data_IF_164472254424
#
_entry.id   IF_164472254424
#
_cell.length_a   1.000
_cell.length_b   1.000
_cell.length_c   1.000
_cell.angle_alpha   90.00
_cell.angle_beta   90.00
_cell.angle_gamma   90.00
#
_symmetry.space_group_name_H-M   'P 1'
#
loop_
_entity.id
_entity.type
_entity.pdbx_description
1 polymer ?
#
# COMPACT_ATOMS: atom_id res chain seq x y z
N UNK A 1 4.08 -19.72 10.98
CA UNK A 1 3.07 -20.74 10.67
C UNK A 1 2.02 -19.28 10.27
N UNK A 2 1.05 -19.30 8.89
CA UNK A 2 0.67 -18.40 8.56
C UNK A 2 -0.36 -17.66 9.55
N UNK A 3 -0.34 -16.54 9.56
CA UNK A 3 -1.61 -16.30 10.87
C UNK A 3 -2.04 -14.76 10.33
N UNK A 4 -3.43 -14.20 10.74
CA UNK A 4 -3.72 -13.10 10.49
C UNK A 4 -4.43 -13.11 12.68
N UNK A 5 -4.48 -11.70 12.85
CA UNK A 5 -5.33 -11.03 14.18
C UNK A 5 -5.43 -9.82 13.60
N UNK A 6 -6.87 -9.19 14.02
CA UNK A 6 -7.42 -8.51 14.22
C UNK A 6 -6.96 -7.67 15.43
N UNK A 7 -6.31 -6.43 15.39
CA UNK A 7 -5.79 -5.77 15.75
C UNK A 7 -6.53 -4.89 16.53
N UNK A 8 -7.62 -3.65 16.03
CA UNK A 8 -8.75 -3.68 16.39
C UNK A 8 -9.88 -3.07 15.10
N UNK A 9 -11.02 -3.64 15.37
CA UNK A 9 -12.14 -3.28 15.01
C UNK A 9 -13.25 -2.60 15.48
N UNK A 10 -13.87 -1.91 14.40
CA UNK A 10 -14.43 -0.58 14.60
C UNK A 10 -15.77 -0.47 13.56
N UNK A 11 -16.81 0.11 14.25
CA UNK A 11 -18.29 0.40 13.05
C UNK A 11 -18.50 2.01 13.54
N UNK A 12 -18.82 2.53 12.60
CA UNK A 12 -18.95 4.42 12.81
C UNK A 12 -20.45 4.14 12.75
N UNK A 13 -20.95 5.22 12.93
CA UNK A 13 -22.24 5.56 13.14
C UNK A 13 -23.35 5.62 12.13
N UNK A 14 -22.79 5.43 10.77
CA UNK A 14 -23.29 5.18 9.42
C UNK A 14 -23.29 3.61 9.39
N UNK A 15 -22.24 2.46 10.20
CA UNK A 15 -22.75 1.40 10.21
C UNK A 15 -21.16 0.80 9.70
N UNK A 16 -20.62 1.76 8.73
CA UNK A 16 -19.19 0.98 8.38
C UNK A 16 -18.32 0.71 9.16
N UNK A 17 -18.20 -0.66 8.37
CA UNK A 17 -17.05 -1.28 9.49
C UNK A 17 -15.36 -0.93 9.27
N UNK A 18 -14.58 -0.88 9.74
CA UNK A 18 -12.79 -0.68 9.78
C UNK A 18 -12.37 -1.84 10.74
N UNK A 19 -11.75 -2.57 9.79
CA UNK A 19 -10.75 -3.19 10.43
C UNK A 19 -9.55 -3.19 10.67
N UNK A 20 -8.27 -3.10 11.58
CA UNK A 20 -6.83 -3.70 11.31
C UNK A 20 -6.30 -4.94 11.64
N UNK A 21 -6.00 -5.37 10.62
CA UNK A 21 -4.86 -6.98 11.16
C UNK A 21 -3.52 -7.02 10.75
N UNK A 22 -3.27 -7.75 11.95
CA UNK A 22 -1.91 -8.07 11.56
C UNK A 22 -1.85 -9.39 11.13
N UNK A 23 -1.24 -9.48 10.04
CA UNK A 23 -1.34 -10.81 9.27
C UNK A 23 0.27 -11.16 9.46
N UNK A 24 0.71 -11.99 9.06
CA UNK A 24 2.16 -12.61 8.73
C UNK A 24 1.92 -14.09 7.92
N UNK A 25 2.76 -13.77 7.29
CA UNK A 25 2.55 -14.99 5.64
C UNK A 25 4.28 -14.83 5.54
N UNK A 26 4.74 -15.66 4.54
CA UNK A 26 6.00 -15.98 3.64
C UNK A 26 6.29 -14.77 2.63
N UNK A 27 7.66 -14.48 3.12
CA UNK A 27 7.65 -12.98 2.51
C UNK A 27 7.61 -12.67 1.23
N UNK A 28 8.12 -14.04 0.25
CA UNK A 28 7.81 -14.45 -1.45
C UNK A 28 6.23 -13.93 -1.68
N UNK A 29 5.10 -14.11 -0.35
CA UNK A 29 3.85 -14.08 -1.29
C UNK A 29 3.98 -12.61 -1.00
N UNK A 30 4.30 -11.60 -0.43
CA UNK A 30 4.35 -10.08 -0.12
C UNK A 30 4.19 -9.41 -1.81
N UNK A 31 4.95 -10.12 -2.93
CA UNK A 31 4.26 -9.26 -4.42
C UNK A 31 2.67 -9.38 -4.56
N UNK A 32 2.40 -10.72 -4.25
CA UNK A 32 1.03 -10.99 -4.77
C UNK A 32 0.29 -10.41 -3.62
N UNK A 33 0.57 -10.49 -2.43
CA UNK A 33 -0.38 -9.38 -1.59
C UNK A 33 -0.72 -8.26 -1.76
N UNK A 34 0.95 -7.87 -2.14
CA UNK A 34 0.53 -6.66 -3.08
C UNK A 34 -0.02 -6.53 -4.56
N UNK A 35 -0.42 -7.62 -4.83
CA UNK A 35 -0.96 -7.18 -6.19
C UNK A 35 -2.50 -6.77 -6.03
N UNK A 36 -3.22 -7.21 -4.48
CA UNK A 36 -4.28 -6.52 -4.37
C UNK A 36 -3.95 -5.04 -3.98
N UNK A 37 -3.42 -4.62 -4.90
CA UNK A 37 -3.85 -3.28 -5.22
C UNK A 37 -4.88 -2.65 -5.91
N UNK A 38 -5.31 -2.21 -4.92
CA UNK A 38 -6.76 -1.51 -5.61
C UNK A 38 -6.39 -0.55 -7.05
N UNK A 39 -5.49 0.58 -6.65
CA UNK A 39 -4.84 1.55 -7.42
C UNK A 39 -4.21 1.35 -9.18
N UNK A 40 -4.65 0.85 -9.53
CA UNK A 40 -4.12 0.86 -11.01
C UNK A 40 -4.68 1.85 -12.07
N UNK A 41 -3.68 1.85 -13.55
CA UNK A 41 -4.16 2.56 -14.45
C UNK A 41 -4.34 1.75 -15.72
N UNK A 42 -5.17 2.03 -16.48
CA UNK A 42 -5.71 1.12 -17.80
C UNK A 42 -4.88 1.16 -18.69
N UNK A 43 -4.71 0.09 -19.68
CA UNK A 43 -2.81 -0.38 -20.72
C UNK A 43 -3.62 0.87 -21.62
N UNK A 44 -3.35 1.99 -21.93
CA UNK A 44 -3.77 2.87 -23.08
C UNK A 44 -3.29 4.10 -22.19
N UNK A 45 -2.82 4.24 -21.13
CA UNK A 45 -2.63 5.43 -20.38
C UNK A 45 -1.15 5.54 -20.57
N UNK A 46 -0.37 6.61 -21.66
CA UNK A 46 0.41 7.13 -21.36
C UNK A 46 1.48 7.83 -20.50
N UNK A 47 2.85 7.20 -20.17
CA UNK A 47 3.17 7.69 -19.01
C UNK A 47 5.18 7.75 -20.12
N UNK A 48 5.44 9.13 -19.45
CA UNK A 48 6.71 9.37 -19.82
C UNK A 48 8.03 9.08 -19.75
N UNK A 49 8.54 8.74 -20.21
CA UNK A 49 10.25 7.59 -19.79
C UNK A 49 11.23 8.38 -20.58
N UNK A 50 12.54 8.36 -19.83
CA UNK A 50 13.33 8.76 -20.79
C UNK A 50 14.35 7.32 -20.14
N UNK A 51 15.56 7.50 -20.73
CA UNK A 51 16.48 6.46 -21.00
C UNK A 51 17.57 7.09 -19.94
N UNK A 52 18.38 7.11 -18.71
CA UNK A 52 19.36 7.42 -18.30
C UNK A 52 20.75 7.45 -18.69
N UNK A 53 20.59 6.05 -19.75
CA UNK A 53 21.76 5.43 -20.17
C UNK A 53 22.23 6.32 -22.01
N UNK A 54 20.96 6.99 -22.18
CA UNK A 54 21.50 7.62 -23.61
C UNK A 54 21.64 9.58 -23.46
N UNK A 55 22.64 9.81 -23.70
CA UNK A 55 22.69 11.32 -23.55
C UNK A 55 21.56 12.31 -24.42
N UNK A 56 21.29 13.09 -23.47
CA UNK A 56 20.12 14.20 -23.84
C UNK A 56 19.02 13.56 -24.86
N UNK A 57 18.79 11.78 -24.27
CA UNK A 57 17.49 11.90 -24.34
C UNK A 57 16.11 12.99 -24.20
N UNK A 58 15.54 12.92 -25.21
CA UNK A 58 14.10 13.69 -24.89
C UNK A 58 12.83 12.43 -24.27
N UNK A 59 11.96 12.85 -23.03
CA UNK A 59 11.43 11.62 -22.31
C UNK A 59 9.85 11.84 -23.58
N UNK A 60 9.60 10.54 -24.24
CA UNK A 60 9.30 9.55 -24.88
C UNK A 60 7.69 9.23 -24.08
N UNK A 61 6.45 8.90 -24.74
CA UNK A 61 5.28 8.82 -24.01
C UNK A 61 5.00 7.50 -24.81
N UNK A 62 4.84 6.35 -23.81
CA UNK A 62 4.51 4.97 -24.15
C UNK A 62 3.29 4.48 -23.41
N UNK A 63 2.49 4.03 -23.62
CA UNK A 63 1.41 3.03 -23.40
C UNK A 63 2.17 2.54 -22.49
N UNK A 64 1.40 1.88 -20.86
CA UNK A 64 1.74 1.45 -20.01
C UNK A 64 2.15 -0.23 -20.72
N UNK A 65 0.67 -0.59 -21.51
CA UNK A 65 1.47 -2.04 -21.83
C UNK A 65 2.33 -2.32 -22.29
N UNK A 66 2.89 -1.57 -23.73
CA UNK A 66 3.81 -1.21 -24.64
C UNK A 66 4.98 -1.26 -23.83
N UNK A 67 5.11 -0.55 -22.75
CA UNK A 67 6.02 -0.16 -22.00
C UNK A 67 6.21 -1.14 -21.22
N UNK A 68 5.56 -1.96 -20.72
CA UNK A 68 5.44 -3.88 -19.75
C UNK A 68 5.72 -4.40 -21.20
N UNK A 69 5.48 -4.91 -22.09
CA UNK A 69 5.39 -5.98 -23.36
C UNK A 69 7.16 -5.64 -23.39
N UNK A 70 7.49 -4.27 -23.56
CA UNK A 70 8.39 -3.82 -24.19
C UNK A 70 9.93 -4.56 -22.82
N UNK A 71 9.70 -4.10 -21.02
CA UNK A 71 10.55 -4.54 -20.67
C UNK A 71 10.65 -6.12 -20.14
N UNK A 72 9.89 -6.24 -20.60
CA UNK A 72 9.43 -7.84 -20.48
C UNK A 72 10.19 -8.78 -21.01
N UNK A 73 10.77 -8.26 -22.21
CA UNK A 73 11.82 -9.43 -23.34
C UNK A 73 13.09 -9.61 -22.45
N UNK A 74 13.51 -10.79 -22.51
CA UNK A 74 15.11 -11.30 -22.25
C UNK A 74 16.19 -9.98 -22.35
N UNK A 75 16.11 -9.55 -23.82
CA UNK A 75 17.11 -8.97 -23.71
C UNK A 75 17.46 -7.34 -23.12
N UNK A 76 15.89 -7.20 -22.56
CA UNK A 76 15.45 -6.08 -21.91
C UNK A 76 16.77 -5.45 -20.50
N UNK A 77 17.10 -6.61 -19.90
CA UNK A 77 18.42 -6.97 -18.93
C UNK A 77 17.68 -5.95 -17.52
N UNK A 78 18.72 -5.86 -17.24
CA UNK A 78 18.25 -4.73 -15.90
C UNK A 78 18.32 -3.05 -16.07
N UNK A 79 18.15 -2.49 -17.24
CA UNK A 79 17.93 -1.30 -17.74
C UNK A 79 16.74 -0.59 -17.09
N UNK A 80 17.28 0.82 -16.54
CA UNK A 80 16.19 1.25 -16.04
C UNK A 80 15.67 2.55 -16.29
N UNK A 81 14.30 2.73 -16.48
CA UNK A 81 14.14 4.10 -17.04
C UNK A 81 13.80 5.19 -15.63
N UNK A 82 13.44 6.46 -16.42
CA UNK A 82 13.33 7.27 -15.11
C UNK A 82 11.92 7.73 -16.00
N UNK A 83 11.29 7.95 -15.09
CA UNK A 83 9.54 8.68 -15.31
C UNK A 83 9.49 10.42 -14.93
N UNK A 84 8.55 10.63 -15.82
CA UNK A 84 8.32 12.08 -15.45
C UNK A 84 7.07 12.11 -13.73
N UNK A 85 7.60 12.67 -12.83
CA UNK A 85 7.09 13.00 -11.68
C UNK A 85 6.65 14.23 -11.40
N UNK A 86 6.00 14.86 -10.38
CA UNK A 86 6.14 16.16 -10.06
C UNK A 86 6.23 16.69 -8.46
N UNK A 87 7.50 17.05 -8.38
CA UNK A 87 7.90 17.55 -6.89
C UNK A 87 6.38 18.33 -5.88
N UNK A 88 5.95 17.64 -5.21
CA UNK A 88 5.07 17.97 -4.53
C UNK A 88 4.82 19.85 -3.63
N UNK A 89 6.36 19.59 -2.82
CA UNK A 89 6.45 21.37 -2.56
C UNK A 89 6.92 22.24 -3.66
N UNK A 90 7.23 21.82 -4.66
CA UNK A 90 7.28 22.90 -5.87
C UNK A 90 5.92 22.69 -7.21
N UNK A 91 5.28 21.87 -6.90
CA UNK A 91 4.32 22.00 -7.65
C UNK A 91 4.64 21.50 -9.61
N UNK A 92 6.51 21.11 -9.69
CA UNK A 92 6.92 21.09 -10.55
C UNK A 92 7.40 20.11 -11.40
N UNK A 93 7.65 19.19 -12.55
CA UNK A 93 8.38 18.20 -13.35
C UNK A 93 9.12 18.31 -13.39
N UNK A 94 9.96 16.76 -12.75
CA UNK A 94 10.79 16.34 -12.80
C UNK A 94 11.36 14.61 -13.29
N UNK A 95 12.39 14.49 -13.93
CA UNK A 95 12.47 12.89 -14.46
C UNK A 95 12.98 12.54 -13.02
N UNK A 96 12.58 11.11 -12.53
CA UNK A 96 13.01 10.34 -11.24
C UNK A 96 13.38 8.64 -11.58
N UNK A 97 14.20 8.43 -10.84
CA UNK A 97 13.96 6.80 -11.30
C UNK A 97 12.81 5.95 -11.02
N UNK A 98 12.77 5.15 -11.54
CA UNK A 98 10.99 4.24 -11.60
C UNK A 98 11.77 2.60 -11.16
N UNK A 99 11.45 2.31 -10.29
CA UNK A 99 11.87 0.65 -9.77
C UNK A 99 11.27 -0.21 -10.29
N UNK A 100 9.78 -0.52 -11.17
CA UNK A 100 8.76 -1.34 -11.52
C UNK A 100 7.87 -0.63 -12.19
N UNK A 101 7.50 -1.20 -13.39
CA UNK A 101 6.24 -1.11 -14.31
C UNK A 101 5.59 -2.80 -14.04
N UNK A 102 4.65 -2.92 -13.09
CA UNK A 102 3.99 -4.56 -12.54
C UNK A 102 2.67 -3.96 -13.91
N UNK A 103 1.78 -5.36 -14.33
CA UNK A 103 0.92 -5.86 -14.69
C UNK A 103 -0.13 -6.39 -13.92
N UNK A 104 -1.11 -5.83 -13.67
CA UNK A 104 -1.95 -5.98 -12.21
C UNK A 104 -3.73 -6.36 -12.92
N UNK A 105 -3.72 -6.87 -14.27
CA UNK A 105 -4.50 -8.00 -14.60
C UNK A 105 -6.11 -7.34 -15.00
N UNK A 106 -7.09 -7.30 -15.43
CA UNK A 106 -8.13 -7.28 -15.82
C UNK A 106 -8.83 -6.28 -14.68
N UNK A 107 -9.26 -5.09 -14.41
CA UNK A 107 -9.59 -4.38 -13.55
C UNK A 107 -10.72 -3.90 -13.80
N UNK A 108 -12.29 -3.59 -12.88
CA UNK A 108 -13.13 -2.56 -13.07
C UNK A 108 -12.96 -1.57 -13.27
N UNK A 109 -13.16 -0.54 -14.33
CA UNK A 109 -12.44 0.86 -14.51
C UNK A 109 -13.08 1.86 -15.68
N UNK A 110 -12.99 3.45 -14.79
CA UNK A 110 -13.68 4.28 -14.99
C UNK A 110 -12.54 5.45 -15.96
N UNK A 111 -13.40 6.38 -17.15
CA UNK A 111 -12.63 7.42 -17.88
C UNK A 111 -13.00 8.41 -17.13
N UNK A 112 -12.15 8.95 -16.68
CA UNK A 112 -11.98 10.42 -16.13
C UNK A 112 -12.05 11.11 -17.15
N UNK A 113 -12.51 12.32 -17.92
CA UNK A 113 -11.94 13.49 -18.96
C UNK A 113 -12.25 14.94 -18.03
N UNK A 114 -11.20 15.63 -18.50
CA UNK A 114 -11.35 17.25 -18.01
C UNK A 114 -11.33 18.46 -19.12
N UNK A 115 -11.22 19.59 -18.38
CA UNK A 115 -12.37 20.48 -19.50
C UNK A 115 -10.62 21.18 -20.61
N UNK A 116 -9.75 20.50 -20.10
CA UNK A 116 -8.54 20.92 -21.19
C UNK A 116 -8.13 19.61 -22.25
N UNK A 117 -9.30 19.01 -22.02
CA UNK A 117 -9.36 17.30 -22.71
C UNK A 117 -8.53 16.45 -22.62
N UNK A 118 -7.49 16.04 -21.39
CA UNK A 118 -6.86 15.41 -20.66
C UNK A 118 -8.15 14.04 -20.24
N UNK A 119 -7.48 13.14 -20.15
CA UNK A 119 -8.50 11.75 -19.99
C UNK A 119 -7.80 10.73 -19.24
N UNK A 120 -7.73 10.32 -18.09
CA UNK A 120 -7.26 8.58 -17.54
C UNK A 120 -8.28 7.75 -17.80
N UNK A 121 -7.80 6.74 -17.66
CA UNK A 121 -8.54 5.40 -17.51
C UNK A 121 -8.18 4.83 -15.94
N UNK A 122 -9.05 5.01 -15.01
CA UNK A 122 -8.39 4.15 -13.57
C UNK A 122 -9.10 3.36 -13.02
N UNK A 123 -8.96 2.51 -12.18
CA UNK A 123 -9.67 2.23 -10.95
C UNK A 123 -10.41 3.02 -9.92
N UNK A 124 -11.65 2.83 -9.68
CA UNK A 124 -12.28 3.90 -9.05
C UNK A 124 -11.26 4.09 -7.74
N UNK A 125 -10.67 3.53 -7.46
CA UNK A 125 -10.00 3.94 -5.98
C UNK A 125 -8.59 4.54 -6.37
N UNK A 126 -7.96 4.50 -7.75
CA UNK A 126 -7.15 4.98 -8.16
C UNK A 126 -6.73 6.55 -7.52
N UNK A 127 -5.29 6.66 -7.26
CA UNK A 127 -5.40 8.14 -6.44
C UNK A 127 -4.81 9.12 -7.40
N UNK A 128 -5.86 10.30 -7.45
CA UNK A 128 -5.27 11.57 -8.16
C UNK A 128 -5.29 12.58 -7.46
N UNK A 129 -4.08 13.71 -7.80
CA UNK A 129 -4.15 15.14 -7.59
C UNK A 129 -5.12 15.98 -7.87
N UNK A 130 -5.73 16.15 -6.53
CA UNK A 130 -7.06 17.42 -7.11
C UNK A 130 -6.90 18.28 -6.20
N UNK A 131 -7.65 19.62 -6.82
CA UNK A 131 -7.96 20.82 -5.79
C UNK A 131 -7.93 20.12 -3.91
N UNK A 132 -8.32 19.39 -3.93
CA UNK A 132 -8.67 19.11 -1.97
C UNK A 132 -7.60 17.94 -1.87
N UNK A 133 -6.77 17.52 -2.76
CA UNK A 133 -5.56 16.72 -2.50
C UNK A 133 -5.81 15.25 -2.91
N UNK A 134 -4.80 14.44 -2.33
CA UNK A 134 -4.34 12.77 -3.11
C UNK A 134 -6.03 12.30 -2.66
N UNK A 135 -6.76 12.26 -3.44
CA UNK A 135 -8.41 11.81 -3.68
C UNK A 135 -8.17 10.51 -4.51
N UNK A 136 -8.79 9.11 -4.15
CA UNK A 136 -9.37 8.08 -5.14
C UNK A 136 -9.90 9.09 -6.20
N UNK A 137 -10.51 8.10 -7.18
CA UNK A 137 -11.31 8.44 -8.12
C UNK A 137 -13.30 8.84 -7.56
N UNK A 138 -13.21 7.70 -6.81
CA UNK A 138 -14.18 7.18 -5.96
C UNK A 138 -14.24 8.62 -5.07
N UNK A 139 -13.71 8.71 -4.20
CA UNK A 139 -13.89 9.89 -2.92
C UNK A 139 -13.74 11.33 -3.81
N UNK A 140 -13.30 11.64 -4.80
CA UNK A 140 -13.24 12.51 -5.64
C UNK A 140 -14.52 13.53 -6.25
N UNK A 141 -15.22 12.22 -6.74
CA UNK A 141 -16.64 12.33 -7.26
C UNK A 141 -17.87 12.10 -6.54
N UNK A 142 -17.28 11.00 -5.87
CA UNK A 142 -18.52 10.08 -4.76
C UNK A 142 -19.35 9.36 -6.04
N UNK A 143 -18.36 8.84 -6.58
CA UNK A 143 -18.73 7.51 -7.41
C UNK A 143 -19.30 6.01 -7.06
N UNK A 144 -20.68 6.22 -7.74
CA UNK A 144 -21.35 4.84 -7.88
C UNK A 144 -22.28 4.57 -8.93
N UNK A 145 -22.40 3.73 -9.48
CA UNK A 145 -23.16 3.17 -11.00
C UNK A 145 -24.24 2.67 -10.40
N UNK A 146 -25.69 3.45 -11.36
CA UNK A 146 -26.53 2.97 -11.11
C UNK A 146 -27.65 1.69 -11.52
N UNK A 147 -28.97 1.25 -11.48
CA UNK A 147 -29.60 0.12 -11.79
C UNK A 147 -28.94 -0.45 -13.33
N UNK A 148 -28.62 0.61 -14.67
CA UNK A 148 -28.33 0.70 -15.99
C UNK A 148 -26.93 0.37 -15.87
N UNK A 149 -25.94 0.37 -15.01
CA UNK A 149 -24.70 0.42 -15.12
C UNK A 149 -24.01 2.22 -15.38
N UNK A 150 -24.54 2.70 -15.56
CA UNK A 150 -24.22 4.56 -15.31
C UNK A 150 -23.23 4.91 -14.62
N UNK A 151 -22.36 5.24 -14.23
CA UNK A 151 -21.60 5.79 -13.78
C UNK A 151 -22.27 7.59 -13.56
N UNK A 152 -22.67 7.90 -12.14
CA UNK A 152 -23.16 8.44 -11.21
C UNK A 152 -21.96 9.37 -10.28
N UNK A 153 -22.13 10.56 -10.53
CA UNK A 153 -20.86 11.91 -9.60
C UNK A 153 -21.80 12.61 -9.15
N UNK A 154 -20.95 13.43 -8.27
CA UNK A 154 -21.48 14.26 -7.56
C UNK A 154 -21.06 16.01 -8.60
N UNK A 155 -22.25 16.82 -8.44
CA UNK A 155 -22.16 17.84 -9.53
C UNK A 155 -21.21 18.66 -9.55
N UNK A 156 -20.28 19.29 -8.52
CA UNK A 156 -19.19 20.22 -8.01
C UNK A 156 -17.97 19.05 -7.68
N UNK A 157 -17.01 18.13 -8.35
CA UNK A 157 -16.09 17.54 -7.79
C UNK A 157 -14.91 18.43 -8.13
N UNK A 158 -13.43 18.51 -7.44
CA UNK A 158 -12.35 19.04 -7.18
C UNK A 158 -12.02 18.78 -8.12
N UNK A 159 -11.20 19.84 -8.71
CA UNK A 159 -10.41 19.60 -10.34
C UNK A 159 -9.53 18.96 -10.17
N UNK A 160 -8.77 18.36 -11.24
CA UNK A 160 -7.75 17.34 -11.34
C UNK A 160 -6.49 18.50 -11.09
N UNK A 161 -5.16 17.70 -10.79
CA UNK A 161 -3.97 18.71 -11.61
C UNK A 161 -3.76 18.03 -12.50
N UNK A 162 -3.40 18.61 -13.80
CA UNK A 162 -2.35 18.38 -15.06
C UNK A 162 -0.93 19.01 -15.20
N UNK A 163 -0.52 18.44 -15.76
CA UNK A 163 1.21 18.82 -15.88
C UNK A 163 1.68 18.66 -17.34
N UNK A 164 2.17 20.00 -18.00
CA UNK A 164 2.87 19.60 -19.08
C UNK A 164 3.96 18.08 -18.95
N UNK A 165 4.27 17.56 -20.03
CA UNK A 165 5.52 16.57 -19.88
C UNK A 165 6.51 17.21 -20.30
N UNK A 166 7.38 18.05 -19.59
CA UNK A 166 8.56 18.77 -19.22
C UNK A 166 8.86 18.63 -18.28
N UNK A 167 10.61 18.56 -18.01
CA UNK A 167 11.11 19.25 -16.80
C UNK A 167 10.77 20.91 -16.55
N UNK A 168 10.78 20.96 -15.12
CA UNK A 168 10.24 21.92 -14.69
C UNK A 168 8.74 22.81 -15.04
N UNK A 169 8.08 22.62 -15.73
CA UNK A 169 6.62 22.57 -16.11
C UNK A 169 6.18 22.47 -14.67
N UNK A 170 4.93 23.40 -14.92
CA UNK A 170 4.15 23.29 -13.56
C UNK A 170 2.48 23.32 -13.54
N UNK A 171 2.54 21.96 -12.66
CA UNK A 171 1.28 21.99 -12.20
C UNK A 171 0.00 22.36 -11.90
N UNK A 172 -0.87 22.66 -12.79
CA UNK A 172 -2.21 23.16 -12.58
C UNK A 172 -3.34 22.62 -13.24
N UNK A 173 -4.44 23.26 -12.08
CA UNK A 173 -5.46 22.91 -11.90
C UNK A 173 -7.03 22.76 -13.14
N UNK A 174 -7.21 21.56 -13.59
CA UNK A 174 -7.77 21.00 -14.62
C UNK A 174 -8.91 20.21 -14.05
N UNK A 175 -10.28 21.15 -14.15
CA UNK A 175 -11.38 20.62 -13.60
C UNK A 175 -12.03 19.50 -14.76
N UNK A 176 -12.48 18.42 -13.93
CA UNK A 176 -13.49 17.04 -14.33
C UNK A 176 -14.59 17.69 -15.01
N UNK A 177 -14.63 16.77 -16.61
CA UNK A 177 -16.14 17.70 -17.20
C UNK A 177 -16.76 16.12 -17.45
N UNK A 178 -16.74 14.87 -17.15
CA UNK A 178 -17.77 13.49 -17.58
C UNK A 178 -16.47 12.35 -16.75
N UNK A 179 -17.72 11.29 -16.37
CA UNK A 179 -16.81 9.97 -15.91
C UNK A 179 -18.00 9.12 -16.29
N UNK A 180 -17.22 8.59 -17.02
CA UNK A 180 -17.77 6.90 -18.15
C UNK A 180 -17.42 5.37 -17.32
N UNK A 181 -18.06 4.98 -16.99
CA UNK A 181 -17.47 3.26 -16.82
C UNK A 181 -17.28 2.63 -17.85
N UNK A 182 -16.26 2.10 -17.77
CA UNK A 182 -15.39 1.54 -18.92
C UNK A 182 -15.84 -0.07 -19.21
N UNK A 183 -15.61 -0.70 -17.95
CA UNK A 183 -15.79 -2.14 -17.74
C UNK A 183 -14.45 -2.65 -17.12
N UNK A 184 -14.15 -3.80 -17.46
CA UNK A 184 -12.93 -4.62 -17.40
C UNK A 184 -11.98 -4.11 -17.99
N UNK A 185 -11.16 -3.50 -17.87
CA UNK A 185 -9.56 -3.30 -18.66
C UNK A 185 -8.36 -3.88 -18.23
N UNK A 186 -7.44 -4.28 -18.79
CA UNK A 186 -6.13 -4.61 -18.27
C UNK A 186 -5.64 -3.38 -17.79
N UNK A 187 -5.05 -3.59 -16.26
CA UNK A 187 -4.60 -2.79 -15.90
C UNK A 187 -3.28 -2.68 -15.42
N UNK A 188 -2.29 -1.94 -14.96
CA UNK A 188 -0.92 -1.55 -14.82
C UNK A 188 -0.55 -0.37 -13.36
N UNK A 189 0.79 -0.54 -13.48
CA UNK A 189 1.15 0.30 -12.14
C UNK A 189 2.68 0.50 -12.19
N UNK A 190 2.97 1.35 -11.52
CA UNK A 190 3.83 2.18 -11.54
C UNK A 190 4.42 2.22 -9.94
N UNK A 191 5.96 2.18 -9.81
CA UNK A 191 6.73 2.24 -8.00
C UNK A 191 7.79 3.42 -8.85
N UNK A 192 7.94 4.21 -8.13
CA UNK A 192 9.24 5.65 -8.24
C UNK A 192 10.41 4.90 -7.15
N UNK A 193 11.35 5.50 -7.23
CA UNK A 193 12.67 4.91 -6.13
C UNK A 193 12.49 6.17 -5.05
N UNK A 194 12.02 7.17 -5.74
CA UNK A 194 11.61 8.46 -4.59
C UNK A 194 11.47 8.38 -3.30
N UNK A 195 12.02 8.68 -2.12
CA UNK A 195 11.50 8.57 -0.86
C UNK A 195 10.54 9.27 -0.22
N UNK A 196 10.40 10.32 -0.84
CA UNK A 196 9.36 11.25 -0.51
C UNK A 196 7.72 11.54 -1.32
N UNK A 197 8.34 11.52 -2.30
CA UNK A 197 7.04 12.43 -3.37
C UNK A 197 6.70 10.61 -3.98
N UNK A 198 5.95 9.65 -3.88
CA UNK A 198 5.32 8.35 -4.54
C UNK A 198 4.77 8.82 -5.70
N UNK A 199 4.47 10.17 -6.71
CA UNK A 199 3.88 10.22 -7.34
C UNK A 199 4.25 10.61 -8.90
N UNK A 200 3.41 10.23 -10.54
CA UNK A 200 3.77 10.39 -11.73
C UNK A 200 3.16 11.00 -12.44
N UNK A 201 3.12 11.25 -13.97
CA UNK A 201 2.68 12.08 -14.66
C UNK A 201 1.86 10.68 -15.71
N UNK A 202 0.62 10.86 -15.60
CA UNK A 202 0.07 9.84 -16.49
C UNK A 202 -1.08 10.48 -17.15
N UNK A 203 -1.09 10.37 -19.06
CA UNK A 203 -1.61 11.27 -19.70
C UNK A 203 -1.72 12.59 -19.13
N UNK A 204 -0.47 13.26 -18.94
CA UNK A 204 -0.64 14.47 -18.00
C UNK A 204 -1.19 14.59 -16.92
N UNK A 205 -1.84 14.28 -16.71
CA UNK A 205 -2.85 14.06 -15.26
C UNK A 205 -1.71 13.54 -13.84
N UNK A 206 -1.73 13.82 -13.07
CA UNK A 206 -0.79 13.79 -11.69
C UNK A 206 -1.22 12.63 -10.86
N UNK A 207 -0.86 11.47 -10.62
CA UNK A 207 -1.39 10.35 -10.11
C UNK A 207 -0.28 9.51 -9.41
N UNK A 208 -0.84 8.55 -8.12
CA UNK A 208 0.19 8.56 -6.82
C UNK A 208 0.06 6.73 -6.57
N UNK A 209 1.29 6.18 -6.24
CA UNK A 209 1.14 4.83 -6.10
C UNK A 209 1.67 4.53 -4.58
N UNK A 210 0.90 3.75 -4.46
CA UNK A 210 0.42 3.22 -2.94
C UNK A 210 1.31 2.17 -2.29
N UNK A 211 2.01 2.40 -1.21
CA UNK A 211 2.65 1.17 -0.22
C UNK A 211 3.05 1.62 0.81
N UNK A 212 2.49 0.47 1.86
CA UNK A 212 3.32 0.71 3.33
C UNK A 212 3.54 -1.30 3.62
N UNK A 213 4.63 -1.76 3.80
CA UNK A 213 4.93 -3.08 3.92
C UNK A 213 6.62 -2.53 4.97
N UNK A 214 6.74 -3.47 5.65
CA UNK A 214 8.04 -4.07 6.58
C UNK A 214 9.45 -4.10 5.60
N UNK A 215 10.16 -3.27 6.06
CA UNK A 215 11.23 -3.45 5.28
C UNK A 215 12.32 -4.39 5.85
N UNK A 216 12.81 -5.70 5.33
CA UNK A 216 14.12 -6.54 5.39
C UNK A 216 15.72 -5.47 6.06
N UNK A 217 15.50 -4.32 5.37
CA UNK A 217 16.53 -3.34 5.66
C UNK A 217 16.92 -3.14 7.07
N UNK A 218 15.35 -2.97 7.72
CA UNK A 218 15.21 -2.52 8.83
C UNK A 218 16.18 -3.89 10.44
N UNK A 219 15.86 -5.16 10.04
CA UNK A 219 16.37 -5.97 11.14
C UNK A 219 17.73 -6.16 11.05
N UNK A 220 17.87 -6.50 12.25
CA UNK A 220 19.70 -7.15 12.60
C UNK A 220 19.59 -8.10 11.69
N UNK A 221 21.22 -8.63 10.84
CA UNK A 221 21.37 -9.76 10.51
C UNK A 221 21.00 -10.61 11.75
N UNK A 222 21.76 -11.09 12.56
CA UNK A 222 21.97 -11.73 13.46
C UNK A 222 20.49 -12.28 14.03
N UNK A 223 19.57 -11.32 14.21
CA UNK A 223 17.76 -11.90 14.63
C UNK A 223 17.27 -12.22 13.52
N UNK A 224 17.77 -12.48 12.02
CA UNK A 224 17.02 -12.94 11.03
C UNK A 224 17.36 -14.38 10.72
N UNK A 225 18.94 -14.17 10.92
CA UNK A 225 19.59 -15.80 10.82
C UNK A 225 18.71 -16.60 11.55
N UNK A 226 18.15 -16.06 13.06
CA UNK A 226 17.98 -16.42 14.23
C UNK A 226 16.77 -17.36 13.74
N UNK A 227 15.96 -16.50 13.41
CA UNK A 227 14.48 -16.60 12.64
C UNK A 227 14.44 -17.93 11.86
N UNK A 228 15.28 -17.60 10.90
CA UNK A 228 15.11 -19.04 9.33
C UNK A 228 16.16 -19.98 9.58
N UNK A 229 16.24 -20.23 11.36
CA UNK A 229 17.37 -20.99 11.72
C UNK A 229 15.90 -22.15 12.55
N UNK A 230 15.51 -21.09 12.89
CA UNK A 230 14.42 -21.88 14.02
C UNK A 230 12.90 -22.32 13.54
N UNK A 231 12.38 -21.06 12.24
CA UNK A 231 11.08 -21.33 11.60
C UNK A 231 11.21 -20.49 9.98
N UNK A 232 12.19 -21.67 9.79
CA UNK A 232 11.84 -21.41 7.84
C UNK A 232 10.11 -21.17 7.21
N UNK A 233 10.05 -20.08 6.22
CA UNK A 233 9.51 -19.94 5.22
C UNK A 233 9.86 -21.20 4.18
N UNK A 234 8.76 -22.44 4.33
CA UNK A 234 8.80 -23.30 3.60
C UNK A 234 7.62 -23.83 2.30
N UNK A 235 7.44 -24.08 1.38
CA UNK A 235 6.41 -24.69 0.11
C UNK A 235 5.55 -25.43 1.43
N UNK A 236 3.80 -24.76 1.23
CA UNK A 236 2.68 -25.44 2.25
C UNK A 236 2.77 -26.82 1.27
N UNK A 237 2.68 -27.09 -0.17
CA UNK A 237 2.00 -28.18 -1.09
C UNK A 237 2.95 -27.87 -1.72
N UNK A 238 3.59 -29.31 -2.39
CA UNK A 238 4.42 -29.51 -3.09
C UNK A 238 3.74 -30.82 -4.77
N UNK A 239 3.23 -30.05 -5.63
CA UNK A 239 2.19 -30.55 -6.81
C UNK A 239 3.76 -30.64 -7.85
N UNK A 240 2.83 -31.58 -8.83
CA UNK A 240 3.47 -32.27 -9.99
C UNK A 240 3.75 -30.92 -11.08
N UNK A 241 5.06 -30.73 -12.01
CA UNK A 241 4.78 -29.66 -13.05
C UNK A 241 3.64 -30.10 -14.22
N UNK A 242 3.05 -29.05 -14.45
CA UNK A 242 2.23 -28.87 -15.90
C UNK A 242 2.33 -27.37 -16.51
N UNK A 243 1.72 -27.72 -17.70
CA UNK A 243 1.45 -26.63 -18.42
C UNK A 243 0.33 -25.55 -17.39
N UNK A 244 0.34 -24.70 -17.34
CA UNK A 244 -0.38 -23.34 -16.77
C UNK A 244 0.15 -23.18 -15.25
N UNK A 245 -0.23 -22.33 -14.73
CA UNK A 245 0.17 -21.41 -13.33
C UNK A 245 -0.09 -22.45 -12.22
N UNK A 246 -0.88 -23.51 -12.11
CA UNK A 246 -1.53 -24.70 -10.77
C UNK A 246 -0.83 -26.15 -11.07
N UNK A 247 -0.65 -26.69 -9.56
CA UNK A 247 0.09 -28.00 -9.19
C UNK A 247 -1.01 -29.21 -9.08
N UNK A 248 -2.61 -29.40 -9.57
CA UNK A 248 -3.45 -30.04 -9.12
C UNK A 248 -3.55 -31.47 -8.87
N UNK A 249 -2.06 -31.97 -9.20
CA UNK A 249 -1.88 -33.80 -8.59
C UNK A 249 -0.88 -33.34 -7.58
N UNK A 250 -1.43 -34.43 -6.41
CA UNK A 250 -0.05 -34.77 -5.52
C UNK A 250 1.10 -35.03 -5.88
N UNK A 251 2.68 -34.73 -5.26
CA UNK A 251 3.55 -35.59 -5.41
C UNK A 251 3.03 -37.20 -4.62
N UNK A 252 3.90 -38.31 -5.06
CA UNK A 252 4.03 -39.34 -4.35
C UNK A 252 4.70 -38.85 -2.98
N UNK A 253 4.87 -39.84 -1.73
CA UNK A 253 5.11 -39.47 -0.95
C UNK A 253 6.66 -39.72 -0.79
N UNK A 254 7.06 -40.11 -1.49
CA UNK A 254 8.57 -39.81 -1.44
C UNK A 254 8.95 -38.62 -2.04
N UNK A 255 8.52 -38.60 -3.11
CA UNK A 255 9.11 -37.21 -3.49
C UNK A 255 8.29 -35.96 -3.12
N UNK A 256 7.70 -36.19 -2.44
CA UNK A 256 7.61 -35.04 -1.14
C UNK A 256 7.92 -34.39 -0.03
N UNK A 257 8.80 -36.03 0.23
CA UNK A 257 9.72 -36.12 1.51
C UNK A 257 10.84 -35.13 0.92
N UNK A 258 12.01 -35.89 -0.40
CA UNK A 258 12.78 -35.34 -0.78
C UNK A 258 12.37 -34.10 -0.82
N UNK A 259 11.40 -33.47 -1.75
CA UNK A 259 11.39 -32.37 -2.11
C UNK A 259 11.19 -31.35 -0.82
N UNK A 260 10.39 -31.54 0.28
CA UNK A 260 11.12 -30.64 1.82
C UNK A 260 12.54 -30.89 2.05
N UNK A 261 12.97 -31.98 2.01
CA UNK A 261 14.68 -32.14 2.63
C UNK A 261 15.83 -31.29 1.41
N UNK A 262 15.06 -30.72 0.08
CA UNK A 262 16.13 -30.49 -0.77
C UNK A 262 15.76 -28.75 -0.46
N UNK A 263 14.57 -28.29 -0.01
CA UNK A 263 14.27 -27.12 0.55
C UNK A 263 15.20 -26.74 1.66
N UNK A 264 14.43 -27.39 2.48
CA UNK A 264 15.05 -26.98 4.02
C UNK A 264 16.96 -27.12 3.47
N UNK A 265 17.21 -28.10 2.83
CA UNK A 265 18.92 -27.59 2.66
C UNK A 265 19.34 -26.71 2.20
N UNK A 266 18.42 -25.88 1.29
CA UNK A 266 18.65 -24.66 0.75
C UNK A 266 18.19 -23.26 1.86
N UNK A 267 17.24 -23.81 2.45
CA UNK A 267 17.44 -23.00 3.62
C UNK A 267 18.71 -22.66 4.28
N UNK A 268 19.22 -23.67 5.05
CA UNK A 268 20.47 -23.63 5.42
C UNK A 268 21.65 -22.86 4.94
N UNK A 269 21.87 -23.42 3.76
CA UNK A 269 23.05 -22.86 3.20
C UNK A 269 22.90 -21.71 2.80
N UNK A 270 21.60 -20.63 3.00
CA UNK A 270 21.40 -19.17 2.40
C UNK A 270 21.93 -19.07 4.25
N UNK A 271 21.54 -19.32 5.40
CA UNK A 271 21.96 -19.28 6.18
C UNK A 271 23.46 -19.08 6.23
N UNK A 272 23.88 -19.82 5.64
CA UNK A 272 26.02 -20.54 6.20
C UNK A 272 26.41 -19.04 5.18
N UNK A 273 25.73 -18.65 3.77
CA UNK A 273 25.98 -17.66 3.27
C UNK A 273 25.85 -16.32 4.28
N UNK A 274 24.72 -16.09 4.63
CA UNK A 274 24.14 -15.23 5.20
C UNK A 274 25.52 -14.64 6.71
N UNK A 275 25.57 -15.54 6.98
CA UNK A 275 26.83 -15.54 8.30
C UNK A 275 28.02 -15.42 7.73
N UNK A 276 28.65 -15.85 6.77
CA UNK A 276 29.47 -15.86 6.07
C UNK A 276 29.71 -14.17 5.36
N UNK A 277 29.31 -13.86 4.66
CA UNK A 277 28.84 -12.51 4.29
C UNK A 277 28.74 -11.74 5.52
N UNK A 278 28.52 -11.68 6.71
CA UNK A 278 28.08 -11.01 7.78
C UNK A 278 29.72 -10.90 8.67
N UNK A 279 30.18 -12.15 8.54
CA UNK A 279 31.84 -12.16 9.05
C UNK A 279 32.43 -11.07 8.27
N UNK A 280 32.44 -10.84 6.99
CA UNK A 280 32.98 -10.09 6.00
C UNK A 280 32.45 -8.93 6.45
N UNK A 281 31.75 -8.31 7.49
CA UNK A 281 31.22 -7.27 7.75
C UNK A 281 30.64 -6.26 6.82
N UNK A 282 29.71 -6.82 5.96
CA UNK A 282 28.76 -6.73 4.82
C UNK A 282 27.24 -6.42 5.05
N UNK A 283 27.03 -5.08 5.10
CA UNK A 283 25.49 -4.33 5.71
C UNK A 283 24.32 -5.65 5.30
N UNK A 284 23.89 -5.34 6.52
CA UNK A 284 22.57 -5.63 6.39
C UNK A 284 21.47 -6.02 5.37
N UNK A 285 21.51 -4.53 4.78
CA UNK A 285 20.68 -4.51 3.58
C UNK A 285 20.87 -5.23 2.64
N UNK A 286 21.94 -5.71 2.40
CA UNK A 286 22.64 -6.68 1.30
C UNK A 286 22.33 -7.93 1.82
N UNK A 287 23.17 -8.07 2.57
CA UNK A 287 23.14 -9.70 3.56
C UNK A 287 22.05 -10.46 3.27
N UNK A 288 20.81 -9.65 4.06
CA UNK A 288 19.43 -9.91 4.35
C UNK A 288 18.79 -10.38 3.27
N UNK A 289 19.02 -10.12 1.98
CA UNK A 289 18.50 -10.61 0.76
C UNK A 289 18.48 -11.88 0.24
N UNK A 290 19.58 -12.60 0.91
CA UNK A 290 19.65 -13.94 0.62
C UNK A 290 18.62 -15.00 1.32
N UNK A 291 18.36 -13.87 2.30
CA UNK A 291 17.20 -14.72 3.41
C UNK A 291 15.81 -14.68 2.75
N UNK A 292 15.64 -13.73 2.25
CA UNK A 292 14.57 -13.42 2.20
C UNK A 292 13.39 -14.73 1.89
N UNK A 293 13.69 -15.26 0.97
CA UNK A 293 12.87 -16.33 0.13
C UNK A 293 12.53 -17.25 1.34
N UNK A 294 13.59 -17.69 2.55
CA UNK A 294 12.70 -18.47 3.71
C UNK A 294 12.35 -17.22 5.20
N UNK A 295 11.90 -16.21 4.67
CA UNK A 295 11.81 -15.27 5.69
C UNK A 295 10.25 -15.28 5.54
N UNK A 296 9.38 -15.34 7.28
CA UNK A 296 8.23 -14.94 7.95
C UNK A 296 8.18 -13.40 7.51
N UNK A 297 7.10 -12.79 7.15
CA UNK A 297 6.93 -11.27 6.84
C UNK A 297 5.75 -11.07 7.47
N UNK A 298 5.73 -9.92 8.48
CA UNK A 298 4.39 -8.99 8.83
C UNK A 298 3.79 -7.69 8.43
N UNK A 299 2.86 -7.40 8.32
CA UNK A 299 1.87 -7.07 7.83
C UNK A 299 0.86 -6.10 8.55
N UNK A 300 1.17 -5.05 8.69
CA UNK A 300 -0.19 -4.40 8.92
C UNK A 300 -1.22 -4.26 7.53
N UNK A 301 -1.98 -3.98 7.92
CA UNK A 301 -3.56 -3.82 7.05
C UNK A 301 -5.11 -3.32 7.51
N UNK A 302 -5.20 -1.91 7.32
CA UNK A 302 -6.56 -1.18 7.51
C UNK A 302 -6.97 -1.53 6.07
N UNK A 303 -8.64 -1.78 6.28
CA UNK A 303 -9.40 -1.77 5.58
C UNK A 303 -10.46 -2.00 6.17
N UNK A 304 -11.81 -0.88 5.56
CA UNK A 304 -13.23 -1.18 5.31
C UNK A 304 -13.67 -2.40 4.27
N UNK A 305 -12.84 -2.74 3.58
CA UNK A 305 -13.45 -3.74 2.43
C UNK A 305 -12.60 -4.70 2.45
N UNK A 306 -13.38 -5.70 2.83
CA UNK A 306 -12.47 -7.33 2.49
C UNK A 306 -13.12 -7.89 1.52
N UNK A 307 -14.22 -8.32 1.14
CA UNK A 307 -14.96 -8.83 0.40
C UNK A 307 -14.16 -9.07 -1.43
N UNK A 308 -13.48 -8.40 -1.61
CA UNK A 308 -13.13 -8.36 -3.32
C UNK A 308 -11.60 -8.94 -2.84
N UNK A 309 -11.00 -8.72 -2.10
CA UNK A 309 -9.50 -9.70 -1.51
C UNK A 309 -10.34 -10.97 -1.01
N UNK A 310 -11.13 -11.53 -0.87
CA UNK A 310 -11.16 -13.08 -0.47
C UNK A 310 -11.98 -13.57 -1.14
N UNK A 311 -12.69 -12.86 -2.46
CA UNK A 311 -13.19 -13.88 -3.81
C UNK A 311 -11.89 -13.92 -4.18
N UNK A 312 -11.43 -13.12 -4.26
CA UNK A 312 -10.23 -13.03 -5.18
C UNK A 312 -8.82 -14.23 -4.32
N UNK A 313 -8.99 -13.92 -3.29
CA UNK A 313 -7.85 -15.08 -2.51
C UNK A 313 -8.05 -15.92 -1.93
N UNK A 314 -9.60 -16.23 -1.66
CA UNK A 314 -9.93 -17.46 -0.78
C UNK A 314 -10.27 -18.33 -1.95
N UNK A 315 -9.79 -18.28 -2.59
CA UNK A 315 -10.17 -19.40 -4.37
C UNK A 315 -9.04 -20.55 -4.24
N UNK A 316 -9.37 -21.82 -4.85
CA UNK A 316 -9.01 -22.35 -5.18
C UNK A 316 -7.61 -22.22 -6.34
N UNK A 317 -8.10 -21.01 -7.05
CA UNK A 317 -7.07 -20.36 -8.12
C UNK A 317 -5.97 -19.66 -7.64
N UNK A 318 -5.83 -19.52 -6.36
CA UNK A 318 -4.56 -18.35 -5.67
C UNK A 318 -3.59 -19.49 -5.62
N UNK A 319 -2.40 -19.19 -5.22
CA UNK A 319 -0.98 -19.75 -4.79
C UNK A 319 -1.66 -20.51 -3.12
N UNK A 320 -1.77 -21.72 -2.94
CA UNK A 320 -1.91 -22.50 -1.62
C UNK A 320 -1.82 -21.59 -0.42
N UNK A 321 -0.77 -20.79 -0.12
CA UNK A 321 -0.55 -20.23 0.93
C UNK A 321 -1.15 -18.22 0.92
N UNK A 322 -1.47 -18.07 0.17
CA UNK A 322 -2.09 -17.01 -0.23
C UNK A 322 -3.61 -17.13 0.02
N UNK A 323 -4.32 -18.48 -0.02
CA UNK A 323 -5.47 -19.21 0.13
C UNK A 323 -5.12 -19.40 1.99
N UNK A 324 -4.36 -19.53 2.22
CA UNK A 324 -4.21 -20.47 3.93
C UNK A 324 -4.43 -18.72 4.14
N UNK A 325 -3.80 -17.48 4.39
CA UNK A 325 -3.82 -16.40 4.51
C UNK A 325 -5.21 -15.52 4.35
N UNK A 326 -5.87 -15.90 3.38
CA UNK A 326 -6.90 -15.59 3.18
C UNK A 326 -8.06 -15.79 4.10
N UNK A 327 -8.23 -17.18 4.04
CA UNK A 327 -8.46 -17.73 5.01
C UNK A 327 -8.71 -17.60 6.70
N UNK A 328 -7.30 -17.57 6.70
CA UNK A 328 -6.87 -16.71 8.17
C UNK A 328 -7.00 -15.56 8.72
N UNK A 329 -7.65 -14.65 7.54
CA UNK A 329 -7.87 -13.40 7.55
C UNK A 329 -9.30 -13.40 7.88
N UNK A 330 -10.18 -14.38 7.08
CA UNK A 330 -11.46 -13.98 6.62
C UNK A 330 -11.94 -14.39 8.19
N UNK A 331 -11.28 -15.59 8.86
CA UNK A 331 -11.88 -16.10 10.28
C UNK A 331 -11.47 -15.16 11.87
N UNK A 332 -10.34 -14.76 11.08
CA UNK A 332 -9.88 -13.58 12.31
C UNK A 332 -10.87 -12.47 12.40
N UNK A 333 -11.72 -11.85 10.94
CA UNK A 333 -12.39 -11.04 10.93
C UNK A 333 -14.17 -11.60 11.43
N UNK A 334 -14.54 -12.74 10.95
CA UNK A 334 -15.99 -13.43 10.81
C UNK A 334 -15.88 -13.68 12.81
N UNK A 335 -14.78 -14.22 13.72
CA UNK A 335 -14.49 -14.43 15.10
C UNK A 335 -14.27 -13.01 15.93
N UNK A 336 -14.32 -11.57 14.91
CA UNK A 336 -14.44 -10.56 16.00
C UNK A 336 -15.72 -9.54 16.02
N UNK A 337 -15.95 -9.00 16.90
CA UNK A 337 -17.26 -8.17 17.01
C UNK A 337 -16.84 -6.68 16.85
N UNK A 338 -16.82 -5.72 16.19
CA UNK A 338 -16.52 -4.20 16.32
C UNK A 338 -17.24 -3.41 17.01
N UNK A 339 -16.24 -2.58 18.08
CA UNK A 339 -16.62 -1.39 18.89
C UNK A 339 -17.24 -0.62 18.09
N UNK A 340 -18.32 -0.04 18.55
CA UNK A 340 -19.54 1.08 18.06
C UNK A 340 -18.24 2.05 18.62
N UNK A 341 -18.07 3.28 17.51
CA UNK A 341 -17.53 4.38 17.90
C UNK A 341 -18.68 5.51 17.58
N UNK A 342 -18.59 6.69 18.28
CA UNK A 342 -19.31 7.93 18.19
C UNK A 342 -18.37 8.35 17.20
N UNK A 343 -19.35 9.92 16.77
CA UNK A 343 -18.57 11.23 16.21
C UNK A 343 -16.91 12.08 16.99
N UNK A 344 -16.05 11.78 16.80
CA UNK A 344 -14.80 12.17 17.75
C UNK A 344 -13.74 11.44 18.46
N UNK A 345 -14.93 9.95 18.38
CA UNK A 345 -13.62 8.74 19.39
C UNK A 345 -13.11 8.39 17.49
N UNK A 346 -12.07 7.55 18.28
CA UNK A 346 -11.19 7.11 16.91
C UNK A 346 -10.76 5.56 17.13
N UNK A 347 -10.50 5.01 16.00
CA UNK A 347 -10.35 3.96 15.21
C UNK A 347 -8.48 3.67 15.38
N UNK A 348 -8.03 3.10 16.67
CA UNK A 348 -6.49 3.70 17.03
C UNK A 348 -5.81 2.23 17.39
N UNK A 349 -5.30 1.61 15.90
CA UNK A 349 -4.82 0.33 15.97
C UNK A 349 -3.71 0.41 17.21
N UNK A 350 -3.47 -0.88 18.05
CA UNK A 350 -2.39 -1.25 19.40
C UNK A 350 -2.46 -0.31 20.32
N UNK A 351 -3.83 0.80 20.52
CA UNK A 351 -4.20 0.97 21.96
C UNK A 351 -4.42 0.17 22.46
N UNK A 352 -4.53 0.33 23.90
CA UNK A 352 -5.76 -0.88 24.96
C UNK A 352 -6.98 0.89 25.31
N UNK A 353 -7.99 0.05 25.56
CA UNK A 353 -9.07 0.68 26.62
C UNK A 353 -8.42 1.14 27.22
N UNK A 354 -8.11 0.76 28.31
CA UNK A 354 -7.20 1.82 29.52
C UNK A 354 -6.36 2.95 29.07
N UNK A 355 -5.69 2.83 28.04
CA UNK A 355 -4.56 3.55 27.58
C UNK A 355 -5.42 5.15 26.94
N UNK A 356 -7.00 4.43 26.24
CA UNK A 356 -7.62 5.62 25.41
C UNK A 356 -8.69 6.28 26.20
N UNK A 357 -8.99 5.82 27.67
CA UNK A 357 -9.40 6.21 28.58
C UNK A 357 -8.78 7.53 29.24
N UNK A 358 -7.16 7.16 29.29
CA UNK A 358 -6.36 8.23 30.26
C UNK A 358 -5.67 8.69 29.37
N UNK A 359 -5.13 9.02 27.54
CA UNK A 359 -4.81 9.79 26.87
C UNK A 359 -5.32 10.44 26.35
N UNK A 360 -5.08 11.83 26.20
CA UNK A 360 -5.57 13.31 25.09
C UNK A 360 -5.77 12.32 24.15
N UNK A 361 -6.60 13.03 22.65
CA UNK A 361 -6.79 12.52 21.48
C UNK A 361 -5.78 12.48 20.94
N UNK A 362 -4.95 13.69 20.70
CA UNK A 362 -3.95 14.11 20.24
C UNK A 362 -2.92 13.33 20.83
N UNK A 363 -2.29 12.42 21.96
CA UNK A 363 -1.64 11.34 22.51
C UNK A 363 -2.41 10.13 22.01
N UNK A 364 -3.28 9.77 21.95
CA UNK A 364 -3.89 8.74 21.78
C UNK A 364 -3.62 8.34 20.18
N UNK A 365 -3.43 9.24 19.16
CA UNK A 365 -3.10 9.57 17.94
C UNK A 365 -2.01 8.74 17.48
N UNK A 366 -1.13 10.07 18.47
CA UNK A 366 0.51 10.03 18.06
C UNK A 366 1.15 8.47 18.52
N UNK A 367 0.66 7.79 19.62
CA UNK A 367 1.20 6.54 20.23
C UNK A 367 0.44 5.69 19.07
N UNK A 368 -0.40 5.28 18.94
CA UNK A 368 -0.86 4.19 17.66
C UNK A 368 -0.53 5.07 16.32
N UNK A 369 -0.02 6.16 15.66
CA UNK A 369 0.66 6.11 14.89
C UNK A 369 2.33 5.34 14.57
N UNK A 370 3.20 5.45 16.01
CA UNK A 370 3.96 5.47 16.32
C UNK A 370 4.24 3.76 16.15
N UNK A 371 3.11 3.08 17.59
CA UNK A 371 3.06 1.66 17.18
C UNK A 371 2.65 0.90 15.54
N UNK A 372 2.04 1.68 14.86
CA UNK A 372 1.74 0.82 13.27
C UNK A 372 3.05 1.26 12.70
N UNK A 373 4.06 2.32 12.75
CA UNK A 373 5.20 2.00 12.52
C UNK A 373 6.18 0.97 12.47
N UNK A 374 5.79 0.82 14.05
CA UNK A 374 6.76 -0.26 14.37
C UNK A 374 6.44 -2.00 14.26
N UNK A 375 5.46 -2.09 13.81
CA UNK A 375 5.49 -3.61 13.59
C UNK A 375 6.29 -4.49 12.07
N UNK A 376 7.75 -3.67 12.63
CA UNK A 376 8.39 -4.42 11.76
C UNK A 376 9.61 -4.46 13.00
N UNK A 377 9.49 -4.29 14.04
CA UNK A 377 10.06 -3.55 15.03
C UNK A 377 9.89 -3.96 16.93
N UNK A 378 8.98 -4.74 16.87
CA UNK A 378 8.15 -5.51 18.04
C UNK A 378 9.35 -6.14 18.92
N UNK A 379 9.80 -4.76 19.80
CA UNK A 379 10.75 -5.75 20.86
C UNK A 379 9.92 -6.26 21.64
N UNK A 380 10.47 -7.70 21.95
CA UNK A 380 9.77 -8.63 22.88
C UNK A 380 9.67 -8.11 24.45
N UNK A 381 9.92 -7.32 24.99
CA UNK A 381 10.13 -6.61 26.18
C UNK A 381 8.53 -6.08 26.79
N UNK A 382 7.73 -5.91 26.46
CA UNK A 382 5.99 -6.27 26.61
C UNK A 382 6.04 -4.62 27.22
N UNK A 383 6.85 -3.84 27.59
CA UNK A 383 6.51 -2.46 28.38
C UNK A 383 6.54 -1.50 27.15
N UNK A 384 5.18 -0.81 26.74
CA UNK A 384 5.39 0.13 25.74
C UNK A 384 5.60 1.66 26.65
N UNK A 385 6.70 2.03 26.38
CA UNK A 385 6.65 3.16 26.76
C UNK A 385 6.19 4.42 26.15
N UNK A 386 4.82 4.97 26.75
CA UNK A 386 4.10 6.00 26.10
C UNK A 386 5.17 7.16 25.62
N UNK A 387 5.90 7.72 26.39
CA UNK A 387 7.29 8.55 25.72
C UNK A 387 7.24 8.54 24.58
N UNK A 388 8.59 7.20 25.08
CA UNK A 388 8.89 6.49 23.51
C UNK A 388 8.50 6.74 22.38
N UNK A 389 7.17 6.33 22.67
CA UNK A 389 6.09 5.82 21.44
C UNK A 389 5.60 7.67 20.94
N UNK A 390 5.12 8.63 21.18
CA UNK A 390 5.17 10.03 21.48
C UNK A 390 5.88 10.41 20.52
N UNK A 391 7.74 10.24 20.81
CA UNK A 391 8.56 10.89 20.57
C UNK A 391 9.34 10.06 19.38
N UNK A 392 8.86 9.10 18.72
CA UNK A 392 8.68 8.44 17.83
C UNK A 392 7.60 8.78 16.68
N UNK A 393 6.12 9.49 17.30
CA UNK A 393 5.41 9.84 16.38
C UNK A 393 5.99 11.69 16.10
N UNK A 394 6.43 12.23 16.77
CA UNK A 394 6.87 13.44 16.52
C UNK A 394 8.17 13.61 15.90
N UNK A 395 9.32 12.49 15.54
CA UNK A 395 10.14 12.01 14.53
C UNK A 395 9.81 11.63 13.25
N UNK A 396 8.73 10.51 13.05
CA UNK A 396 7.63 10.65 11.86
C UNK A 396 6.95 12.17 11.37
N UNK A 397 6.37 12.64 12.08
CA UNK A 397 6.04 13.96 11.56
C UNK A 397 6.59 14.67 10.72
N UNK A 398 8.34 14.72 11.70
CA UNK A 398 8.89 15.68 11.30
C UNK A 398 9.80 15.51 9.62
N UNK A 399 9.88 14.02 9.72
CA UNK A 399 10.78 13.57 8.55
C UNK A 399 8.96 12.99 8.02
N UNK A 400 8.24 13.61 7.93
CA UNK A 400 6.69 13.11 6.86
C UNK A 400 6.87 11.81 6.33
N UNK A 401 7.24 11.26 7.27
CA UNK A 401 7.20 9.72 7.13
C UNK A 401 5.20 9.44 7.94
N UNK A 402 4.55 9.64 6.79
CA UNK A 402 2.91 9.65 7.48
C UNK A 402 2.53 8.47 6.63
N UNK A 403 2.93 7.29 6.51
CA UNK A 403 2.96 6.08 6.23
C UNK A 403 1.80 5.08 7.59
N UNK A 404 2.54 5.72 8.29
CA UNK A 404 1.80 4.69 9.70
C UNK A 404 0.33 5.45 10.56
N UNK A 405 0.36 6.78 9.45
CA UNK A 405 -1.11 7.26 10.04
C UNK A 405 -2.04 7.24 9.24
N UNK A 406 -1.85 6.00 8.08
CA UNK A 406 -3.01 5.77 7.50
C UNK A 406 -3.87 4.46 8.09
N UNK A 407 -3.49 4.04 8.77
CA UNK A 407 -4.69 3.07 10.23
C UNK A 407 -5.09 3.63 10.84
N UNK A 408 -4.41 4.91 11.08
CA UNK A 408 -5.62 5.62 12.65
C UNK A 408 -6.55 6.30 11.83
N UNK A 409 -7.57 6.20 12.19
CA UNK A 409 -8.93 6.95 11.72
C UNK A 409 -9.81 7.32 12.21
N UNK A 410 -10.93 8.59 12.31
CA UNK A 410 -11.86 9.05 12.82
C UNK A 410 -13.45 8.59 12.04
N UNK A 411 -14.74 8.11 12.44
CA UNK A 411 -15.50 8.18 12.00
C UNK A 411 -16.01 9.80 10.78
N UNK A 412 -16.42 9.78 9.82
CA UNK A 412 -16.61 10.99 8.93
C UNK A 412 -18.13 10.51 8.03
N UNK A 413 -19.00 11.13 8.14
CA UNK A 413 -20.63 10.95 7.75
C UNK A 413 -20.44 12.20 6.51
N UNK A 414 -19.30 12.92 6.61
CA UNK A 414 -19.79 13.97 5.32
C UNK A 414 -18.42 13.26 4.07
N UNK A 415 -17.45 12.51 4.06
CA UNK A 415 -16.55 12.13 3.53
C UNK A 415 -15.20 13.32 3.60
N UNK A 416 -15.40 14.20 4.10
CA UNK A 416 -15.16 15.27 4.41
C UNK A 416 -12.98 15.45 4.65
N UNK A 417 -12.42 14.34 4.06
CA UNK A 417 -10.98 13.57 4.11
C UNK A 417 -11.03 12.67 2.85
N UNK A 418 -10.04 13.10 2.08
CA UNK A 418 -9.54 12.01 1.56
C UNK A 418 -9.01 11.14 2.02
N UNK A 419 -9.27 9.43 1.12
CA UNK A 419 -8.93 8.19 1.96
C UNK A 419 -10.08 7.16 1.28
N UNK A 420 -9.48 6.02 1.11
CA UNK A 420 -9.83 5.12 0.99
C UNK A 420 -11.01 4.03 2.17
N UNK A 421 -11.30 4.82 3.02
CA UNK A 421 -11.86 4.15 4.59
C UNK A 421 -13.38 4.57 4.34
N UNK A 422 -14.20 3.80 3.37
CA UNK A 422 -15.91 3.96 3.28
C UNK A 422 -16.47 4.60 4.69
N UNK A 423 -16.69 6.19 5.01
CA UNK A 423 -17.01 6.58 5.90
C UNK A 423 -15.84 7.19 7.24
N UNK A 424 -14.61 6.76 6.97
CA UNK A 424 -13.90 6.93 7.83
C UNK A 424 -12.58 8.30 6.95
N UNK A 425 -12.23 9.18 8.18
CA UNK A 425 -11.03 9.86 8.01
C UNK A 425 -9.91 9.62 8.41
N UNK A 426 -8.90 9.14 7.11
CA UNK A 426 -7.37 9.24 8.17
C UNK A 426 -7.09 10.13 8.87
N UNK A 427 -6.37 9.64 9.77
CA UNK A 427 -4.87 10.85 9.98
C UNK A 427 -4.00 11.31 9.60
N UNK A 428 -3.50 10.49 8.19
CA UNK A 428 -2.53 11.13 7.64
C UNK A 428 -3.50 11.94 7.15
N UNK A 429 -4.50 12.63 6.25
CA UNK A 429 -4.76 13.49 5.59
C UNK A 429 -5.22 14.70 6.65
N UNK A 430 -5.38 14.30 7.72
CA UNK A 430 -5.88 15.36 8.78
C UNK A 430 -4.88 16.29 8.89
N UNK A 431 -3.71 15.53 9.45
CA UNK A 431 -2.45 16.14 9.36
C UNK A 431 -1.96 16.36 8.09
N UNK A 432 -2.24 16.25 6.92
CA UNK A 432 -1.43 17.14 6.17
C UNK A 432 -1.46 18.13 5.77
N UNK A 433 -2.66 18.48 6.32
CA UNK A 433 -2.95 19.88 6.19
C UNK A 433 -4.54 19.83 5.07
N UNK A 434 -5.45 19.04 4.76
CA UNK A 434 -6.45 19.14 3.93
C UNK A 434 -7.42 18.92 4.75
N UNK A 435 -7.75 20.49 5.03
CA UNK A 435 -8.50 20.90 6.09
C UNK A 435 -9.43 21.70 4.76
N UNK A 436 -10.85 21.76 4.34
CA UNK A 436 -11.80 21.90 4.50
C UNK A 436 -13.13 21.87 5.28
N UNK A 437 -13.49 22.32 6.49
CA UNK A 437 -14.22 22.08 7.10
C UNK A 437 -15.17 20.80 7.40
N UNK A 438 -15.15 20.61 9.07
CA UNK A 438 -15.61 19.36 10.16
C UNK A 438 -14.18 18.66 10.23
N UNK A 439 -14.05 18.29 11.26
CA UNK A 439 -14.61 18.16 12.50
C UNK A 439 -13.87 18.42 13.86
N UNK A 440 -14.51 19.46 14.28
CA UNK A 440 -15.35 19.76 15.89
C UNK A 440 -16.30 19.98 16.14
N UNK A 441 -17.23 19.46 17.18
CA UNK A 441 -18.68 20.33 17.88
C UNK A 441 -17.57 22.19 17.97
N UNK A 442 -16.77 22.30 18.54
CA UNK A 442 -16.01 23.46 19.57
C UNK A 442 -15.72 24.53 18.44
N UNK A 443 -15.27 24.04 16.88
CA UNK A 443 -15.16 24.61 16.04
C UNK A 443 -13.52 25.47 16.36
N UNK A 444 -12.92 24.80 16.95
CA UNK A 444 -11.18 24.83 17.20
C UNK A 444 -10.07 24.05 16.74
N UNK A 445 -9.44 24.24 15.80
CA UNK A 445 -8.23 23.64 15.21
C UNK A 445 -6.97 24.01 16.59
N UNK A 446 -6.73 23.41 17.22
CA UNK A 446 -5.03 23.53 17.77
C UNK A 446 -4.41 22.47 16.92
N UNK A 447 -3.04 23.11 16.65
CA UNK A 447 -1.87 22.24 16.09
C UNK A 447 -1.97 20.99 17.20
N UNK A 448 -1.79 19.82 16.68
CA UNK A 448 -1.96 18.52 17.35
C UNK A 448 -0.84 18.78 18.25
N UNK A 449 -0.60 18.94 19.02
CA UNK A 449 0.70 19.19 19.94
C UNK A 449 1.02 17.96 21.09
N UNK A 450 1.87 16.94 20.12
CA UNK A 450 1.91 15.75 21.27
C UNK A 450 2.45 16.10 22.63
N UNK A 451 2.31 15.81 22.93
CA UNK A 451 2.89 15.53 24.91
C UNK A 451 4.17 14.73 25.04
N UNK A 452 5.19 15.32 25.32
CA UNK A 452 6.36 14.73 25.30
C UNK A 452 7.96 15.68 25.43
N UNK A 453 8.23 15.09 26.39
CA UNK A 453 9.79 16.03 26.64
C UNK A 453 10.74 16.32 25.95
N UNK A 454 11.89 17.57 26.32
CA UNK A 454 12.34 18.18 25.57
C UNK A 454 13.71 17.54 24.39
#
# INVERSE_FOLDING_TARGET
MINAKVIKDSVSPTGKRLTTMEVEFHRWLLPEFNTHRTFCLGENTTVYFDDPEIPDMKPQGHYLKFAYQTMSKPSWGDRKLRVMQVKESTGKARMVPMDSLVYAGPKDCYRVETKSGKNIVCTADHQLLTTDGWLTLSEAVDLYLDERGVACWKENPPSLFQCENKVNSKAKEDPITSIYHVGETECYDITISDPYDHNFIANNLIVHNSRNSASSRAIPLKKQISKVIRDPALPTEYGLNRPGMQATETLDRQKTFMAKTLFRMASVAAVCFAYALGKLNIHKQVVNRILEPFMWHKVIVTSSEWENFFTLRDSNLAQPEMQMLAKAMRSALDNSTPKKLGWGEWHTPYVSDAEAESLSTEDLCGVSMARCARVSYLTHDGQRDIGKDLDLAKRLMKDQHWSPAEHVAVPDAAYSTPGNFDGWAQLRHILGGYRNKYLTLDGRLADLQFSGGE
#
